data_IF_849574994535
#
_entry.id   IF_849574994535
#
_cell.length_a   1.000
_cell.length_b   1.000
_cell.length_c   1.000
_cell.angle_alpha   90.00
_cell.angle_beta   90.00
_cell.angle_gamma   90.00
#
_symmetry.space_group_name_H-M   'P 1'
#
loop_
_entity.id
_entity.type
_entity.pdbx_description
1 polymer ?
#
# COMPACT_ATOMS: atom_id res chain seq x y z
N UNK A 1 -2.08 -10.80 6.23
CA UNK A 1 -3.25 -10.72 5.50
C UNK A 1 -4.39 -9.62 6.01
N UNK A 2 -4.37 -8.47 5.76
CA UNK A 2 -5.04 -7.05 5.94
C UNK A 2 -6.61 -7.49 6.49
N UNK A 3 -7.24 -8.11 5.01
CA UNK A 3 -8.53 -8.18 5.38
C UNK A 3 -8.96 -10.13 5.09
N UNK A 4 -8.82 -10.52 6.03
CA UNK A 4 -9.00 -12.12 5.98
C UNK A 4 -10.62 -12.49 5.90
N UNK A 5 -11.53 -11.59 6.29
CA UNK A 5 -12.96 -12.03 5.82
C UNK A 5 -13.44 -11.25 5.38
N UNK A 6 -12.65 -10.14 4.27
CA UNK A 6 -13.30 -9.01 3.47
C UNK A 6 -13.16 -7.75 3.41
N UNK A 7 -12.97 -6.62 2.54
CA UNK A 7 -12.17 -5.25 2.57
C UNK A 7 -13.70 -4.57 4.06
N UNK A 8 -12.81 -3.92 4.63
CA UNK A 8 -13.53 -2.94 5.27
C UNK A 8 -13.21 -1.91 5.68
N UNK A 9 -13.96 -0.77 5.66
CA UNK A 9 -13.42 0.64 5.69
C UNK A 9 -12.09 1.05 6.74
N UNK A 10 -11.32 1.48 6.25
CA UNK A 10 -10.54 2.01 6.97
C UNK A 10 -10.23 2.81 8.24
N UNK A 11 -11.60 3.83 8.55
CA UNK A 11 -12.14 4.99 9.18
C UNK A 11 -13.03 3.98 9.71
N UNK A 12 -14.23 3.85 9.46
CA UNK A 12 -15.51 3.28 10.58
C UNK A 12 -15.53 1.80 10.38
N UNK A 13 -14.98 1.25 9.89
CA UNK A 13 -14.45 -0.02 10.09
C UNK A 13 -15.78 -1.25 9.33
N UNK A 14 -16.68 -0.32 8.66
CA UNK A 14 -17.76 -1.07 8.23
C UNK A 14 -17.57 -2.04 6.65
N UNK A 15 -18.18 -2.74 6.24
CA UNK A 15 -18.44 -3.81 5.44
C UNK A 15 -18.83 -2.92 3.52
N UNK A 16 -19.80 -1.89 4.16
CA UNK A 16 -19.65 -1.48 3.34
C UNK A 16 -18.88 -0.70 2.39
N UNK A 17 -18.15 -1.05 1.84
CA UNK A 17 -17.40 -1.01 0.54
C UNK A 17 -17.45 -1.02 -0.72
N UNK A 18 -17.30 -0.04 -1.96
CA UNK A 18 -16.98 -0.43 -3.27
C UNK A 18 -15.63 -0.36 -3.73
N UNK A 19 -15.73 -1.36 -4.32
CA UNK A 19 -14.48 -1.56 -5.56
C UNK A 19 -14.37 -0.72 -6.82
N UNK A 20 -13.73 -0.06 -7.22
CA UNK A 20 -13.41 0.42 -8.65
C UNK A 20 -11.94 1.20 -8.80
N UNK A 21 -11.74 0.50 -10.14
CA UNK A 21 -10.60 0.99 -11.02
C UNK A 21 -10.30 2.78 -10.71
N UNK A 22 -9.06 2.99 -10.76
CA UNK A 22 -8.67 4.41 -10.68
C UNK A 22 -9.07 4.84 -12.17
N UNK A 23 -9.47 5.96 -12.06
CA UNK A 23 -10.14 6.62 -13.28
C UNK A 23 -8.36 7.21 -14.15
N UNK A 24 -7.14 7.25 -13.04
CA UNK A 24 -6.45 8.02 -13.65
C UNK A 24 -5.24 6.80 -14.84
N UNK A 25 -5.21 7.65 -15.98
CA UNK A 25 -4.49 6.86 -17.32
C UNK A 25 -2.95 6.36 -16.57
N UNK A 26 -2.45 7.01 -15.89
CA UNK A 26 -0.94 6.76 -15.04
C UNK A 26 -1.21 5.18 -14.15
N UNK A 27 -2.22 5.40 -13.72
CA UNK A 27 -2.07 3.69 -12.76
C UNK A 27 -3.79 3.19 -12.90
N UNK A 28 -3.67 2.60 -14.18
CA UNK A 28 -5.11 2.01 -14.38
C UNK A 28 -5.75 0.83 -13.97
N UNK A 29 -4.60 0.10 -13.13
CA UNK A 29 -4.84 -1.28 -12.38
C UNK A 29 -4.77 -0.81 -11.25
N UNK A 30 -4.72 0.59 -10.61
CA UNK A 30 -4.66 0.72 -9.03
C UNK A 30 -6.47 0.87 -8.44
N UNK A 31 -6.55 -0.50 -7.45
CA UNK A 31 -7.61 -0.63 -6.88
C UNK A 31 -8.10 0.55 -6.03
N UNK A 32 -8.84 0.94 -6.06
CA UNK A 32 -9.72 2.33 -5.15
C UNK A 32 -11.04 1.46 -4.65
N UNK A 33 -11.09 2.39 -3.44
CA UNK A 33 -12.53 1.48 -2.65
C UNK A 33 -12.90 2.78 -1.94
N UNK A 34 -14.19 2.71 -1.58
CA UNK A 34 -14.83 3.59 -1.15
C UNK A 34 -16.02 2.96 -0.60
N UNK A 35 -15.89 4.41 0.64
CA UNK A 35 -16.82 3.67 1.70
C UNK A 35 -18.12 4.23 1.67
N UNK A 36 -19.75 3.33 1.60
CA UNK A 36 -20.94 3.77 0.92
C UNK A 36 -21.30 4.08 2.26
N UNK A 37 -21.37 4.40 3.65
CA UNK A 37 -21.37 3.93 4.90
C UNK A 37 -21.89 6.16 4.58
N UNK A 38 -22.98 6.60 4.68
CA UNK A 38 -22.95 8.13 4.74
C UNK A 38 -22.32 8.86 5.53
N UNK A 39 -22.37 8.52 6.23
CA UNK A 39 -21.55 9.16 7.41
C UNK A 39 -20.05 9.48 7.60
N UNK A 40 -19.95 8.42 7.03
CA UNK A 40 -17.84 8.40 6.64
C UNK A 40 -17.97 8.65 4.81
N UNK A 41 -17.94 8.05 3.95
CA UNK A 41 -18.07 8.21 2.28
C UNK A 41 -16.50 8.04 2.14
N UNK A 42 -15.42 7.60 2.72
CA UNK A 42 -13.91 7.53 3.23
C UNK A 42 -13.63 6.72 1.71
N UNK A 43 -12.99 7.82 1.11
CA UNK A 43 -11.96 6.87 -0.37
C UNK A 43 -10.44 6.43 0.18
N UNK A 44 -10.43 5.01 0.24
CA UNK A 44 -8.83 4.46 0.40
C UNK A 44 -8.16 3.51 -0.55
N UNK A 45 -7.30 3.23 -0.09
CA UNK A 45 -6.78 1.97 -1.08
C UNK A 45 -5.96 0.78 -0.44
N UNK A 46 -5.86 -0.32 -0.66
CA UNK A 46 -5.26 -1.59 0.18
C UNK A 46 -4.25 -1.10 1.26
N UNK A 47 -3.55 -0.25 0.96
CA UNK A 47 -2.23 0.12 1.12
C UNK A 47 -2.58 1.79 2.28
N UNK A 48 -3.69 2.25 2.35
CA UNK A 48 -3.76 3.04 2.83
C UNK A 48 -3.59 3.02 4.55
N UNK A 49 -2.80 3.47 5.03
CA UNK A 49 -2.38 3.37 6.44
C UNK A 49 -1.47 2.21 6.62
N UNK A 50 -0.66 2.02 5.84
CA UNK A 50 0.26 1.44 6.31
C UNK A 50 1.98 1.65 5.63
N UNK A 51 3.13 1.18 5.76
CA UNK A 51 4.18 1.86 5.56
C UNK A 51 4.01 1.52 4.24
N UNK A 52 3.35 0.75 3.50
CA UNK A 52 2.98 1.09 1.58
C UNK A 52 2.10 2.48 1.34
N UNK A 53 1.69 2.86 2.55
CA UNK A 53 0.83 4.18 1.45
C UNK A 53 1.61 5.54 1.13
N UNK A 54 0.56 5.60 -0.01
CA UNK A 54 1.36 6.56 -1.24
C UNK A 54 2.70 6.18 -1.76
N UNK A 55 3.02 5.06 -1.74
CA UNK A 55 4.50 4.67 -2.38
C UNK A 55 4.18 4.75 -3.53
N UNK A 56 5.70 5.17 -4.49
CA UNK A 56 6.06 5.13 -6.03
C UNK A 56 6.46 4.17 -6.02
N UNK A 57 6.97 2.82 -5.39
CA UNK A 57 7.73 1.76 -5.49
C UNK A 57 6.73 0.78 -5.57
N UNK A 58 6.70 0.04 -6.69
CA UNK A 58 6.11 -1.26 -6.59
C UNK A 58 6.10 -2.19 -5.18
N UNK A 59 5.07 -2.98 -5.11
CA UNK A 59 4.97 -3.65 -3.73
C UNK A 59 6.13 -4.86 -3.83
N UNK A 60 6.33 -5.18 -4.53
CA UNK A 60 7.95 -6.64 -5.12
C UNK A 60 8.80 -5.58 -4.64
N UNK A 61 8.76 -4.78 -4.50
CA UNK A 61 10.38 -3.70 -4.26
C UNK A 61 10.10 -3.28 -2.83
N UNK A 62 9.36 -3.55 -2.30
CA UNK A 62 8.61 -3.21 -0.89
C UNK A 62 9.29 -4.60 -0.26
N UNK A 63 8.48 -5.79 -0.80
CA UNK A 63 9.22 -7.04 -0.27
C UNK A 63 10.16 -7.82 -0.40
N UNK A 64 10.96 -7.28 -1.41
CA UNK A 64 12.29 -7.09 -1.71
C UNK A 64 13.59 -6.34 -0.81
N UNK A 65 12.31 -5.35 -0.40
CA UNK A 65 13.36 -4.32 0.70
C UNK A 65 13.36 -4.64 2.30
N UNK A 66 11.98 -5.56 2.76
CA UNK A 66 11.89 -6.17 3.73
C UNK A 66 12.41 -7.31 3.69
N UNK A 67 12.77 -8.28 3.11
CA UNK A 67 13.04 -9.69 2.94
C UNK A 67 15.12 -9.33 3.24
N UNK A 68 15.32 -8.03 2.93
CA UNK A 68 16.93 -7.33 2.61
C UNK A 68 17.24 -7.10 4.17
N UNK A 69 15.97 -6.41 4.96
CA UNK A 69 16.28 -5.72 6.29
C UNK A 69 15.97 -6.66 7.03
N UNK A 70 15.17 -7.84 6.96
CA UNK A 70 14.95 -8.86 8.27
C UNK A 70 16.16 -9.86 7.91
N UNK A 71 17.24 -9.94 6.85
CA UNK A 71 18.18 -11.01 6.77
C UNK A 71 19.73 -10.16 6.92
N UNK A 72 19.58 -8.60 7.24
CA UNK A 72 20.40 -7.95 7.68
C UNK A 72 20.77 -8.25 9.60
N UNK A 73 21.85 -9.30 9.65
CA UNK A 73 22.55 -9.50 10.83
C UNK A 73 23.01 -8.35 11.54
N UNK A 74 23.03 -7.22 10.77
CA UNK A 74 22.95 -5.92 11.99
C UNK A 74 22.45 -4.83 11.09
N UNK A 75 21.77 -4.13 11.30
CA UNK A 75 20.46 -3.15 10.77
C UNK A 75 21.19 -2.15 9.36
N UNK A 76 20.55 -2.62 8.16
CA UNK A 76 21.25 -2.16 7.07
C UNK A 76 21.07 -0.51 6.75
N UNK A 77 21.91 -0.27 6.19
CA UNK A 77 21.70 1.68 5.92
C UNK A 77 20.65 1.88 5.21
N UNK A 78 19.72 2.69 4.97
CA UNK A 78 18.90 3.27 3.55
C UNK A 78 19.58 3.74 2.31
N UNK A 79 20.76 4.20 2.56
CA UNK A 79 21.85 3.83 1.08
C UNK A 79 22.46 2.66 0.50
N UNK A 80 22.69 1.89 1.79
CA UNK A 80 22.64 0.65 1.04
C UNK A 80 21.63 -0.16 0.70
N UNK A 81 20.48 -0.03 1.14
CA UNK A 81 19.24 -1.00 1.31
C UNK A 81 18.58 -0.28 -0.59
N UNK A 82 18.81 0.84 -0.32
CA UNK A 82 18.81 1.77 -2.03
C UNK A 82 19.56 1.25 -3.57
N UNK A 83 20.87 0.71 -2.93
CA UNK A 83 21.32 0.49 -4.15
C UNK A 83 21.38 -1.41 -4.10
N UNK A 84 20.75 -2.14 -3.22
CA UNK A 84 20.54 -3.11 -3.20
C UNK A 84 18.65 -3.46 -4.52
N UNK A 85 17.90 -2.57 -3.74
CA UNK A 85 17.14 -2.22 -4.74
C UNK A 85 17.10 -1.56 -6.08
N UNK A 86 18.15 -1.35 -6.58
CA UNK A 86 17.79 -0.35 -7.37
C UNK A 86 17.22 0.89 -7.85
N UNK A 87 16.27 1.48 -6.30
CA UNK A 87 15.71 2.54 -6.86
C UNK A 87 15.97 3.71 -6.59
N UNK A 88 15.83 4.51 -7.63
CA UNK A 88 16.46 6.28 -7.63
C UNK A 88 15.84 6.87 -6.37
N UNK A 89 16.13 7.61 -5.42
CA UNK A 89 15.00 8.51 -4.77
C UNK A 89 15.41 9.74 -5.46
N UNK A 90 14.29 10.16 -5.59
CA UNK A 90 14.41 11.47 -6.27
C UNK A 90 14.12 13.02 -5.44
#
# INVERSE_FOLDING_TARGET
>A
MRWPDGVRCVTCGTDKVRQYASPTEKQPNRKIYQCQEPTCQQQFTATSGTIFHDTHLPLTKWFLALSIVVDAKKGISAKQLQRHLSVRTH
#
